data_IF_029623990474
#
_entry.id   IF_029623990474
#
_cell.length_a   1.000
_cell.length_b   1.000
_cell.length_c   1.000
_cell.angle_alpha   90.00
_cell.angle_beta   90.00
_cell.angle_gamma   90.00
#
_symmetry.space_group_name_H-M   'P 1'
#
loop_
_entity.id
_entity.type
_entity.pdbx_description
1 polymer ?
#
# COMPACT_ATOMS: atom_id res chain seq x y z
N UNK A 1 6.85 -15.49 -0.23
CA UNK A 1 7.23 -14.99 -1.49
C UNK A 1 8.52 -14.66 -1.06
N UNK A 2 8.82 -14.52 0.65
CA UNK A 2 10.17 -14.65 0.95
C UNK A 2 10.63 -15.83 0.79
N UNK A 3 9.96 -16.76 1.92
CA UNK A 3 10.79 -18.12 1.19
C UNK A 3 11.15 -18.54 -0.25
N UNK A 4 10.48 -18.21 -1.00
CA UNK A 4 11.09 -18.54 -2.65
C UNK A 4 12.53 -17.64 -2.47
N UNK A 5 12.44 -16.50 -2.56
CA UNK A 5 13.50 -15.71 -2.43
C UNK A 5 15.02 -16.14 -1.58
N UNK A 6 14.47 -16.78 -0.43
CA UNK A 6 15.36 -16.92 0.33
C UNK A 6 15.58 -19.00 -0.11
N UNK A 7 14.71 -18.99 -1.34
CA UNK A 7 15.65 -20.68 -1.61
C UNK A 7 16.17 -19.97 -3.35
N UNK A 8 16.45 -18.82 -3.39
CA UNK A 8 17.28 -18.45 -5.02
C UNK A 8 16.04 -18.53 -5.72
N UNK A 9 15.19 -18.60 -5.64
CA UNK A 9 14.03 -18.46 -6.66
C UNK A 9 13.68 -17.05 -7.34
N UNK A 10 13.80 -16.99 -8.61
CA UNK A 10 13.19 -15.61 -9.25
C UNK A 10 11.55 -15.44 -9.28
N UNK A 11 11.00 -14.46 -8.18
CA UNK A 11 9.94 -13.62 -8.54
C UNK A 11 9.50 -12.87 -8.39
N UNK A 12 8.20 -12.71 -9.42
CA UNK A 12 7.35 -11.56 -9.40
C UNK A 12 5.77 -11.62 -8.83
N UNK A 13 5.23 -10.99 -8.27
CA UNK A 13 3.72 -10.70 -8.28
C UNK A 13 3.15 -9.60 -8.64
N UNK A 14 2.65 -10.24 -9.83
CA UNK A 14 1.72 -9.85 -10.92
C UNK A 14 0.09 -9.26 -10.13
N UNK A 15 -0.30 -8.19 -10.95
CA UNK A 15 -1.44 -7.85 -11.59
C UNK A 15 -2.68 -9.02 -11.55
N UNK A 16 -3.23 -9.70 -10.55
CA UNK A 16 -4.12 -11.13 -11.70
C UNK A 16 -5.40 -10.07 -12.81
N UNK A 17 -5.48 -8.61 -13.20
CA UNK A 17 -6.34 -8.21 -14.26
C UNK A 17 -5.48 -8.51 -15.34
N UNK A 18 -4.36 -7.79 -15.13
CA UNK A 18 -3.04 -8.23 -16.58
C UNK A 18 -3.17 -9.30 -16.90
N UNK A 19 -2.83 -10.58 -16.61
CA UNK A 19 -3.02 -11.83 -16.50
C UNK A 19 -4.11 -12.37 -17.06
N UNK A 20 -5.45 -12.02 -16.83
CA UNK A 20 -6.75 -12.12 -17.33
C UNK A 20 -7.00 -11.33 -18.35
N UNK A 21 -6.33 -10.33 -18.78
CA UNK A 21 -6.62 -9.27 -19.81
C UNK A 21 -5.39 -10.37 -21.33
N UNK A 22 -4.55 -10.98 -20.39
CA UNK A 22 -3.93 -11.86 -22.00
C UNK A 22 -3.87 -13.16 -21.94
N UNK A 23 -5.15 -14.19 -20.80
CA UNK A 23 -5.98 -14.95 -20.99
C UNK A 23 -6.67 -14.69 -21.92
N UNK A 24 -7.20 -13.27 -22.13
CA UNK A 24 -8.34 -12.95 -22.86
C UNK A 24 -7.80 -12.50 -24.62
N UNK A 25 -7.11 -12.34 -24.34
CA UNK A 25 -6.23 -12.21 -25.92
C UNK A 25 -5.85 -13.04 -26.42
N UNK A 26 -5.89 -14.37 -25.65
CA UNK A 26 -5.19 -15.64 -26.23
C UNK A 26 -6.56 -16.66 -26.41
N UNK A 27 -7.39 -15.93 -25.92
CA UNK A 27 -8.83 -16.70 -26.56
C UNK A 27 -8.77 -17.97 -25.23
N UNK A 28 -8.38 -17.86 -24.61
CA UNK A 28 -7.74 -18.86 -23.30
C UNK A 28 -9.41 -18.61 -21.89
N UNK A 29 -10.02 -19.21 -22.47
CA UNK A 29 -10.96 -19.27 -21.37
C UNK A 29 -11.57 -20.12 -20.62
N UNK A 30 -10.86 -21.33 -20.37
CA UNK A 30 -11.35 -22.40 -19.58
C UNK A 30 -9.69 -22.32 -18.31
N UNK A 31 -9.98 -22.90 -17.36
CA UNK A 31 -9.42 -22.22 -15.85
C UNK A 31 -8.97 -23.87 -15.24
N UNK A 32 -7.73 -24.35 -15.08
CA UNK A 32 -7.39 -24.99 -13.92
C UNK A 32 -6.20 -24.45 -13.57
N UNK A 33 -5.85 -25.18 -12.80
CA UNK A 33 -3.88 -24.86 -12.11
C UNK A 33 -3.01 -25.34 -13.33
N UNK A 34 -3.22 -26.24 -14.00
CA UNK A 34 -2.16 -26.39 -15.15
C UNK A 34 -2.26 -24.88 -16.44
N UNK A 35 -3.55 -25.54 -16.67
CA UNK A 35 -3.54 -23.88 -17.92
C UNK A 35 -3.34 -22.69 -16.91
N UNK A 36 -3.56 -22.71 -15.72
CA UNK A 36 -3.08 -21.46 -15.41
C UNK A 36 -1.72 -21.15 -14.96
N UNK A 37 -0.29 -22.48 -14.30
CA UNK A 37 0.24 -22.22 -14.71
C UNK A 37 1.20 -21.85 -15.79
N UNK A 38 0.42 -22.75 -17.23
CA UNK A 38 1.26 -22.21 -18.40
C UNK A 38 1.00 -20.81 -18.94
N UNK A 39 0.03 -19.88 -18.28
CA UNK A 39 -0.58 -19.03 -19.02
C UNK A 39 0.22 -17.94 -18.50
N UNK A 40 1.24 -18.16 -16.75
CA UNK A 40 1.77 -17.21 -16.18
C UNK A 40 2.92 -17.18 -16.57
N UNK A 41 3.35 -18.49 -16.77
CA UNK A 41 4.36 -18.40 -17.60
C UNK A 41 5.06 -18.37 -19.08
N UNK A 42 4.04 -18.38 -19.65
CA UNK A 42 3.85 -17.68 -20.74
C UNK A 42 4.07 -15.53 -20.79
N UNK A 43 3.12 -15.59 -20.22
CA UNK A 43 3.20 -13.87 -19.59
C UNK A 43 4.30 -13.85 -18.91
N UNK A 44 5.12 -14.33 -18.29
CA UNK A 44 6.37 -13.88 -18.05
C UNK A 44 7.17 -13.84 -18.86
N UNK A 45 7.54 -14.83 -19.94
CA UNK A 45 8.38 -14.48 -20.74
C UNK A 45 7.94 -13.38 -22.22
N UNK A 46 6.68 -13.28 -22.04
CA UNK A 46 6.36 -12.47 -23.21
C UNK A 46 6.23 -10.90 -22.80
N UNK A 47 6.49 -10.41 -21.46
CA UNK A 47 6.71 -9.31 -20.89
C UNK A 47 8.07 -8.89 -20.50
N UNK A 48 9.03 -10.29 -20.59
CA UNK A 48 10.38 -10.60 -20.31
C UNK A 48 10.29 -9.99 -19.06
N UNK A 49 9.13 -10.44 -17.73
CA UNK A 49 9.18 -9.86 -16.48
C UNK A 49 10.64 -10.31 -15.39
N UNK A 50 11.07 -8.93 -14.80
CA UNK A 50 12.10 -9.21 -14.52
C UNK A 50 11.78 -9.71 -12.95
N UNK A 51 12.74 -10.45 -12.18
CA UNK A 51 12.32 -10.39 -10.21
C UNK A 51 12.21 -9.18 -9.73
N UNK A 52 11.71 -9.53 -8.84
CA UNK A 52 11.30 -8.06 -7.93
C UNK A 52 12.29 -8.31 -6.82
N UNK A 53 13.35 -7.64 -6.29
CA UNK A 53 14.08 -7.65 -5.33
C UNK A 53 13.21 -7.88 -4.01
N UNK A 54 13.56 -8.39 -2.71
CA UNK A 54 12.51 -8.47 -1.71
C UNK A 54 13.58 -7.19 -0.89
N UNK A 55 12.56 -6.02 -0.85
CA UNK A 55 13.00 -5.14 0.20
C UNK A 55 13.74 -5.18 1.27
N UNK A 56 14.93 -4.42 2.08
CA UNK A 56 15.74 -5.07 3.10
C UNK A 56 14.83 -5.26 4.13
N UNK A 57 15.76 -6.05 5.07
CA UNK A 57 15.39 -6.30 6.75
C UNK A 57 14.69 -5.41 7.12
N UNK A 58 15.39 -4.10 7.42
CA UNK A 58 14.68 -2.98 7.61
C UNK A 58 13.47 -2.55 7.08
N UNK A 59 13.26 -2.51 6.08
CA UNK A 59 11.76 -1.56 5.24
C UNK A 59 10.94 -2.81 5.54
N UNK A 60 11.14 -4.08 5.30
CA UNK A 60 10.02 -5.44 5.36
C UNK A 60 9.54 -5.05 7.40
N UNK A 61 10.26 -4.73 8.07
CA UNK A 61 9.87 -4.60 9.11
C UNK A 61 9.00 -3.14 9.91
N UNK A 62 9.34 -2.39 8.95
CA UNK A 62 8.66 -0.89 8.74
C UNK A 62 7.47 -0.82 8.01
N UNK A 63 7.15 -1.83 7.37
CA UNK A 63 5.81 -2.28 6.44
C UNK A 63 4.99 -3.19 7.25
N UNK A 64 5.71 -4.12 8.19
CA UNK A 64 4.74 -5.01 9.02
C UNK A 64 4.43 -4.02 10.02
N UNK A 65 5.13 -3.02 10.38
CA UNK A 65 4.53 -2.04 11.80
C UNK A 65 3.09 -1.61 11.37
N UNK A 66 3.60 -0.63 9.59
CA UNK A 66 2.46 -0.08 8.96
C UNK A 66 1.75 -0.94 8.91
N UNK A 67 1.32 -1.75 8.01
CA UNK A 67 0.39 -2.96 7.84
C UNK A 67 -0.24 -2.64 9.42
N UNK A 68 0.36 -3.39 10.74
CA UNK A 68 -0.54 -3.58 11.56
C UNK A 68 -0.71 -2.06 12.35
N UNK A 69 -0.64 -1.43 12.40
CA UNK A 69 -1.34 0.12 12.71
C UNK A 69 -2.73 0.28 12.29
N UNK A 70 -2.38 0.36 11.13
CA UNK A 70 -3.60 0.21 9.58
C UNK A 70 -4.51 -0.37 10.39
N UNK A 71 -4.74 -1.72 10.44
CA UNK A 71 -5.26 -2.74 11.33
C UNK A 71 -5.76 -2.52 12.69
N UNK A 72 -5.11 -2.05 13.08
CA UNK A 72 -5.50 -1.24 14.35
C UNK A 72 -6.35 -0.36 14.71
N UNK A 73 -5.79 0.87 13.47
CA UNK A 73 -6.95 1.95 13.19
C UNK A 73 -8.26 1.60 12.56
N UNK A 74 -7.86 0.74 12.32
CA UNK A 74 -9.68 -0.04 11.21
C UNK A 74 -10.37 -0.12 12.26
N UNK A 75 -9.97 -1.33 13.34
CA UNK A 75 -10.66 -1.65 14.70
C UNK A 75 -10.85 -0.76 15.36
N UNK A 76 -10.17 0.43 15.64
CA UNK A 76 -10.46 1.42 16.51
C UNK A 76 -11.95 2.03 16.12
N UNK A 77 -11.92 2.51 14.67
CA UNK A 77 -12.94 3.30 14.10
C UNK A 77 -14.43 2.28 14.01
N UNK A 78 -14.33 0.86 14.29
CA UNK A 78 -15.33 -0.01 13.94
C UNK A 78 -15.68 0.06 15.61
N UNK A 79 -14.68 -0.09 16.42
CA UNK A 79 -15.20 0.26 17.73
C UNK A 79 -16.06 1.41 18.48
N UNK A 80 -15.19 2.46 17.96
CA UNK A 80 -15.90 3.71 18.26
C UNK A 80 -17.49 3.74 17.00
N UNK A 81 -17.43 3.57 16.26
CA UNK A 81 -18.86 3.32 15.88
C UNK A 81 -20.10 2.60 15.92
N UNK A 82 -19.55 1.11 16.99
CA UNK A 82 -20.51 0.50 17.52
C UNK A 82 -20.72 1.50 19.31
N UNK A 83 -20.09 2.30 19.65
CA UNK A 83 -19.87 2.56 20.93
C UNK A 83 -21.13 3.53 20.66
N UNK A 84 -20.96 4.55 19.60
CA UNK A 84 -22.22 5.30 19.07
C UNK A 84 -23.21 5.12 18.38
N UNK A 85 -23.96 3.86 18.18
CA UNK A 85 -24.73 3.25 18.01
C UNK A 85 -25.02 2.22 19.26
N UNK A 86 -24.54 2.26 20.16
CA UNK A 86 -25.29 1.17 21.36
C UNK A 86 -26.08 2.20 21.80
N UNK A 87 -26.92 1.84 22.84
CA UNK A 87 -27.81 2.31 23.78
C UNK A 87 -27.50 1.04 25.28
N UNK A 88 -27.04 0.23 25.51
CA UNK A 88 -27.00 -0.65 26.56
C UNK A 88 -25.70 -0.08 27.61
N UNK A 89 -26.04 0.26 28.64
CA UNK A 89 -24.75 1.01 29.46
C UNK A 89 -23.42 -0.68 30.13
N UNK A 90 -23.44 -1.55 29.75
CA UNK A 90 -23.02 -2.22 30.02
C UNK A 90 -22.08 -3.09 28.53
N UNK A 91 -23.32 -2.66 27.61
CA UNK A 91 -22.21 -2.81 26.48
C UNK A 91 -21.23 -1.81 26.00
N UNK A 92 -21.51 -0.36 26.11
CA UNK A 92 -21.25 1.17 26.39
C UNK A 92 -19.64 0.58 27.30
N UNK A 93 -19.73 0.29 28.59
CA UNK A 93 -18.96 0.07 29.15
C UNK A 93 -17.53 -0.86 28.59
N UNK A 94 -18.28 -2.08 27.99
CA UNK A 94 -17.07 -3.21 27.08
C UNK A 94 -16.46 -2.23 25.98
N UNK A 95 -16.88 -1.65 25.17
CA UNK A 95 -16.57 -1.28 23.89
C UNK A 95 -15.95 -0.04 24.81
N UNK A 96 -15.63 0.41 25.47
CA UNK A 96 -15.00 1.76 25.99
C UNK A 96 -13.77 0.97 26.40
N UNK A 97 -13.84 0.06 27.07
CA UNK A 97 -12.33 -1.00 27.54
C UNK A 97 -11.70 -1.34 26.42
N UNK A 98 -12.33 -1.66 25.76
CA UNK A 98 -11.42 -2.13 24.55
C UNK A 98 -11.37 -1.28 23.68
N UNK A 99 -12.07 0.24 23.48
CA UNK A 99 -11.39 1.49 22.52
C UNK A 99 -10.21 1.70 23.38
N UNK A 100 -10.08 2.26 24.92
CA UNK A 100 -8.99 2.23 25.58
C UNK A 100 -7.48 1.47 25.26
N UNK A 101 -7.78 0.53 25.09
CA UNK A 101 -6.71 -1.18 24.73
C UNK A 101 -6.72 -0.58 23.32
N UNK A 102 -7.36 -0.42 22.49
CA UNK A 102 -6.77 -0.72 20.67
C UNK A 102 -6.15 0.87 20.87
N UNK A 103 -6.28 2.34 21.46
CA UNK A 103 -5.56 3.34 21.48
C UNK A 103 -4.50 3.75 22.17
N UNK A 104 -4.14 2.62 23.04
CA UNK A 104 -3.08 2.46 23.94
C UNK A 104 -1.77 1.34 22.50
N UNK A 105 -2.47 0.60 22.59
CA UNK A 105 -1.42 -0.31 21.02
C UNK A 105 -0.93 0.74 20.37
N UNK A 106 -2.21 1.20 19.49
CA UNK A 106 -2.21 2.37 18.88
C UNK A 106 -0.79 3.02 18.78
N UNK A 107 -0.67 3.79 20.15
CA UNK A 107 0.62 4.76 20.54
C UNK A 107 1.49 3.49 20.50
N UNK A 108 1.89 2.43 21.20
CA UNK A 108 2.99 2.19 21.44
C UNK A 108 3.42 1.23 19.99
N UNK A 109 2.63 1.21 18.62
CA UNK A 109 3.19 0.83 17.35
C UNK A 109 3.49 2.38 16.92
N UNK A 110 3.11 3.56 17.01
CA UNK A 110 3.41 5.39 16.22
C UNK A 110 4.70 5.07 17.16
N UNK A 111 5.09 4.77 18.44
CA UNK A 111 6.24 4.93 19.01
C UNK A 111 7.44 4.05 18.39
N UNK A 112 7.26 2.61 18.18
CA UNK A 112 7.91 1.55 17.47
C UNK A 112 8.17 2.19 15.92
N UNK A 113 7.28 2.52 15.35
CA UNK A 113 7.82 2.80 13.77
C UNK A 113 8.73 4.36 13.95
N UNK A 114 8.37 5.38 15.24
CA UNK A 114 9.70 6.10 15.04
C UNK A 114 11.05 6.00 15.48
N UNK A 115 10.88 5.13 16.62
CA UNK A 115 11.98 4.55 16.88
C UNK A 115 13.08 3.57 15.63
N UNK A 116 12.19 2.73 14.63
CA UNK A 116 12.31 1.84 13.85
C UNK A 116 13.16 3.12 12.77
N UNK A 117 12.43 4.28 12.40
CA UNK A 117 13.45 5.46 11.57
C UNK A 117 14.65 5.86 12.16
N UNK A 118 14.64 5.78 13.64
CA UNK A 118 16.10 6.86 14.22
C UNK A 118 17.15 5.84 13.68
N UNK A 119 16.77 4.21 13.54
CA UNK A 119 17.69 3.43 13.99
C UNK A 119 18.60 3.17 12.99
N UNK A 120 18.19 3.67 11.95
CA UNK A 120 18.62 3.32 10.57
C UNK A 120 18.47 4.72 9.83
N UNK A 121 19.46 5.38 9.80
CA UNK A 121 20.37 6.39 8.49
C UNK A 121 19.65 6.71 7.34
N UNK A 122 19.18 5.32 6.29
CA UNK A 122 18.61 5.59 5.17
C UNK A 122 16.77 6.07 5.34
N UNK A 123 16.51 5.71 6.47
CA UNK A 123 15.21 6.08 6.54
C UNK A 123 14.87 7.03 7.41
N UNK A 124 16.12 7.79 8.37
CA UNK A 124 15.84 9.16 8.41
C UNK A 124 16.41 10.08 7.89
N UNK A 125 17.23 9.62 6.80
CA UNK A 125 17.46 11.05 5.64
C UNK A 125 16.56 10.86 4.60
N UNK A 126 15.96 10.23 4.76
CA UNK A 126 14.03 10.20 3.26
C UNK A 126 13.21 11.01 4.65
N UNK A 127 13.19 10.26 5.77
CA UNK A 127 11.94 10.86 6.75
C UNK A 127 12.43 12.40 6.65
N UNK A 128 13.51 12.83 7.06
CA UNK A 128 13.81 14.06 7.38
C UNK A 128 13.44 15.39 5.94
N UNK A 129 14.07 14.47 4.48
CA UNK A 129 13.28 15.60 3.72
C UNK A 129 12.27 15.51 3.28
N UNK A 130 11.43 14.48 4.01
CA UNK A 130 10.00 14.25 3.14
C UNK A 130 9.37 15.13 4.32
N UNK A 131 9.99 15.13 5.85
CA UNK A 131 8.91 16.09 6.64
C UNK A 131 9.30 17.67 6.41
N UNK A 132 10.22 17.86 5.49
CA UNK A 132 10.94 19.22 5.00
C UNK A 132 9.65 19.89 4.22
N UNK A 133 8.86 19.15 4.02
CA UNK A 133 7.54 19.86 2.68
C UNK A 133 6.53 20.22 3.76
N UNK A 134 6.05 21.58 3.69
CA UNK A 134 4.49 21.43 4.29
C UNK A 134 3.21 20.55 3.95
N UNK A 135 2.75 20.41 5.00
CA UNK A 135 1.84 19.20 4.75
C UNK A 135 2.11 17.85 5.17
N UNK A 136 3.43 17.66 4.88
CA UNK A 136 4.09 16.08 5.30
C UNK A 136 4.25 15.71 6.64
N UNK A 137 3.13 15.37 7.19
CA UNK A 137 3.58 14.34 8.72
C UNK A 137 4.33 13.36 9.00
N UNK A 138 4.20 12.84 9.93
CA UNK A 138 4.82 11.74 10.18
C UNK A 138 4.56 10.36 9.86
N UNK A 139 2.59 10.20 9.86
CA UNK A 139 2.61 8.87 9.11
C UNK A 139 3.01 9.09 7.58
N UNK A 140 2.51 10.16 6.45
CA UNK A 140 2.91 10.23 5.64
C UNK A 140 4.43 9.79 5.02
N UNK A 141 5.52 10.51 5.73
CA UNK A 141 7.05 10.30 5.55
C UNK A 141 6.95 8.98 5.31
N UNK A 142 6.73 8.10 6.69
CA UNK A 142 6.72 6.62 6.99
C UNK A 142 6.30 5.99 5.94
N UNK A 143 4.62 6.43 5.77
CA UNK A 143 4.31 5.51 4.51
C UNK A 143 4.96 5.37 3.08
N UNK A 144 5.49 6.90 3.34
CA UNK A 144 6.41 6.83 1.64
C UNK A 144 7.62 6.29 1.92
N UNK A 145 8.51 5.99 2.82
CA UNK A 145 9.41 5.69 3.11
C UNK A 145 9.53 4.09 2.93
N UNK A 146 8.79 3.52 3.46
CA UNK A 146 8.30 2.27 3.48
C UNK A 146 7.74 1.39 2.20
N UNK A 147 6.69 1.97 1.70
CA UNK A 147 6.22 1.50 0.75
C UNK A 147 6.17 2.12 -0.51
N UNK A 148 7.40 3.19 -1.22
CA UNK A 148 7.86 3.85 -2.16
C UNK A 148 9.37 3.98 -1.99
N UNK A 149 9.77 3.10 -2.15
CA UNK A 149 11.34 3.10 -2.11
C UNK A 149 11.64 3.37 -3.54
N UNK A 150 10.72 3.43 -4.56
CA UNK A 150 11.20 3.93 -5.63
C UNK A 150 11.23 5.60 -5.52
N UNK A 151 11.20 6.60 -5.06
CA UNK A 151 11.11 8.00 -4.72
C UNK A 151 12.71 8.22 -4.92
N UNK A 152 13.22 9.01 -5.80
CA UNK A 152 13.67 9.86 -6.03
C UNK A 152 14.81 8.78 -7.30
N UNK A 153 14.34 7.74 -7.42
CA UNK A 153 14.88 7.09 -8.67
C UNK A 153 13.71 7.27 -9.89
N UNK A 154 12.27 7.02 -9.44
CA UNK A 154 11.88 7.03 -10.82
C UNK A 154 11.53 8.26 -10.91
N UNK A 155 10.84 8.80 -12.16
CA UNK A 155 10.29 10.35 -12.71
C UNK A 155 8.80 10.45 -11.96
N UNK A 156 8.53 11.89 -11.89
CA UNK A 156 7.39 12.21 -10.92
C UNK A 156 6.23 11.57 -11.66
N UNK A 157 6.46 11.59 -13.18
CA UNK A 157 4.68 10.85 -13.61
C UNK A 157 4.86 9.08 -13.52
N UNK A 158 6.08 8.53 -13.20
CA UNK A 158 5.75 7.22 -12.66
C UNK A 158 5.29 6.69 -11.49
N UNK A 159 5.88 7.80 -11.01
CA UNK A 159 5.72 7.39 -9.30
C UNK A 159 4.40 8.09 -8.82
N UNK A 160 3.60 9.08 -10.14
CA UNK A 160 2.20 9.15 -9.70
C UNK A 160 1.30 8.37 -10.32
N UNK A 161 1.79 7.61 -11.10
CA UNK A 161 1.09 6.77 -11.81
C UNK A 161 1.39 5.06 -11.03
N UNK A 162 2.40 4.71 -10.79
CA UNK A 162 2.87 3.96 -9.49
C UNK A 162 1.56 3.59 -8.16
N UNK A 163 1.92 5.15 -7.66
CA UNK A 163 0.96 5.05 -6.77
C UNK A 163 -0.75 5.43 -6.81
N UNK A 164 -0.83 5.35 -8.05
CA UNK A 164 -2.36 5.89 -8.54
C UNK A 164 -3.10 6.99 -8.33
N UNK A 165 -2.42 8.13 -8.41
CA UNK A 165 -2.96 9.65 -8.54
C UNK A 165 -2.91 10.07 -9.57
N UNK A 166 -2.13 9.69 -10.59
CA UNK A 166 -1.98 10.12 -11.83
C UNK A 166 -3.35 9.85 -12.55
N UNK A 167 -4.23 11.07 -13.41
CA UNK A 167 -5.69 10.95 -13.81
C UNK A 167 -4.95 9.95 -15.28
N UNK A 168 -5.90 9.12 -15.69
CA UNK A 168 -5.67 8.13 -16.78
C UNK A 168 -6.47 8.60 -17.68
N UNK A 169 -6.23 8.60 -18.96
CA UNK A 169 -7.00 8.75 -20.22
C UNK A 169 -8.08 7.78 -20.86
N UNK A 170 -9.48 7.54 -21.13
CA UNK A 170 -10.27 7.06 -21.81
C UNK A 170 -10.39 7.52 -23.02
N UNK A 171 -9.59 7.37 -23.72
CA UNK A 171 -10.12 8.07 -25.46
C UNK A 171 -10.10 6.38 -25.98
N UNK A 172 -10.66 6.82 -27.49
CA UNK A 172 -10.66 6.15 -28.21
C UNK A 172 -11.10 6.79 -29.53
N UNK A 173 -9.87 6.65 -30.86
CA UNK A 173 -10.67 7.46 -32.04
C UNK A 173 -11.03 8.83 -31.60
N UNK A 174 -12.25 9.44 -32.26
CA UNK A 174 -12.61 10.73 -32.10
C UNK A 174 -13.22 10.85 -30.39
N UNK A 175 -13.48 9.49 -30.10
CA UNK A 175 -14.18 10.37 -28.39
C UNK A 175 -12.79 10.22 -27.70
N UNK A 176 -13.47 11.50 -26.58
CA UNK A 176 -12.68 11.66 -25.71
C UNK A 176 -13.41 11.35 -24.39
N UNK A 177 -12.88 10.65 -23.39
CA UNK A 177 -13.68 9.76 -21.95
C UNK A 177 -13.42 10.92 -20.74
N UNK A 178 -13.93 10.65 -20.24
CA UNK A 178 -13.68 11.57 -18.58
C UNK A 178 -12.58 11.14 -17.99
N UNK A 179 -11.50 11.49 -17.50
CA UNK A 179 -10.16 10.88 -16.78
C UNK A 179 -10.15 10.73 -15.57
N UNK A 180 -9.85 9.62 -14.96
CA UNK A 180 -9.78 8.99 -13.91
C UNK A 180 -8.84 8.12 -13.50
N UNK A 181 -8.34 8.74 -11.75
CA UNK A 181 -7.98 7.31 -11.53
C UNK A 181 -8.14 6.32 -11.73
N UNK A 182 -7.05 5.09 -11.66
CA UNK A 182 -7.15 3.28 -11.28
C UNK A 182 -6.06 2.69 -11.30
N UNK A 183 -6.00 1.91 -10.22
CA UNK A 183 -4.89 1.01 -10.24
C UNK A 183 -4.00 1.54 -8.69
N UNK A 184 -2.60 1.32 -9.02
CA UNK A 184 -1.42 1.67 -8.11
C UNK A 184 -1.71 1.41 -6.62
N UNK A 185 -0.96 2.18 -6.10
CA UNK A 185 -0.62 1.56 -4.68
C UNK A 185 -1.92 2.44 -3.60
N UNK A 186 -2.95 1.76 -3.76
CA UNK A 186 -4.35 2.34 -2.50
C UNK A 186 -3.65 3.15 -1.51
N UNK A 187 -3.09 2.03 -0.75
CA UNK A 187 -2.58 2.70 0.80
C UNK A 187 -1.37 4.01 0.92
N UNK A 188 -0.93 3.95 -0.28
CA UNK A 188 0.57 5.44 -0.31
C UNK A 188 -1.05 6.39 -1.07
N UNK A 189 -1.94 5.93 -1.50
CA UNK A 189 -2.64 7.01 -1.71
C UNK A 189 -3.49 7.83 -1.28
N UNK A 190 -3.68 6.78 -0.60
CA UNK A 190 -5.38 7.40 0.85
C UNK A 190 -4.63 7.90 1.87
N UNK A 191 -3.12 7.91 2.43
CA UNK A 191 -2.40 8.65 2.87
C UNK A 191 -1.96 10.04 2.11
N UNK A 192 -1.86 10.15 1.35
CA UNK A 192 -1.29 11.27 0.43
C UNK A 192 -2.80 12.46 -0.13
N UNK A 193 -3.85 11.50 0.20
CA UNK A 193 -5.27 11.75 -0.32
C UNK A 193 -5.44 12.52 0.96
N UNK A 194 -5.67 12.20 2.28
CA UNK A 194 -5.87 12.83 3.67
C UNK A 194 -4.66 13.77 4.08
N UNK A 195 -3.69 13.70 3.43
CA UNK A 195 -2.54 14.59 3.78
C UNK A 195 -3.12 15.69 2.82
N UNK A 196 -3.32 15.47 1.47
CA UNK A 196 -4.01 16.85 1.14
C UNK A 196 -5.30 17.47 1.28
N UNK A 197 -5.96 17.11 1.91
CA UNK A 197 -7.52 17.72 2.23
C UNK A 197 -6.81 17.62 3.70
N UNK A 198 -6.15 17.53 4.47
CA UNK A 198 -5.68 18.35 5.98
C UNK A 198 -5.12 19.93 5.53
N UNK A 199 -4.11 19.75 4.03
CA UNK A 199 -3.57 21.22 3.37
C UNK A 199 -4.38 22.24 2.99
N UNK A 200 -5.32 21.47 2.50
CA UNK A 200 -6.42 22.29 1.67
C UNK A 200 -7.15 23.55 2.54
N UNK A 201 -7.26 22.80 3.93
CA UNK A 201 -8.41 22.93 4.95
C UNK A 201 -7.81 24.40 5.56
#
# INVERSE_FOLDING_TARGET
MLALHDAGLPVTVLNPRQVRHFSRALGQHARTDTIDAVLLAKFAQTLQLQAQVPGDASQRALEALLARRRQVVELLTMERNRLHSSHDAYVQRDLQEVITYLAGRRAQLDQALQDAVQHDSNFQTTYTVLTSTPGVGPVVALTLSAQLPELGSLSRQKVANLVGVAPLNWDSGKSRGHRRIWGGRAEVRQVLYMAAVTAVR
#
